data_IF_654677783981
#
_entry.id   IF_654677783981
#
_cell.length_a   1.000
_cell.length_b   1.000
_cell.length_c   1.000
_cell.angle_alpha   90.00
_cell.angle_beta   90.00
_cell.angle_gamma   90.00
#
_symmetry.space_group_name_H-M   'P 1'
#
loop_
_entity.id
_entity.type
_entity.pdbx_description
1 polymer ?
#
# COMPACT_ATOMS: atom_id res chain seq x y z
N UNK A 1 -16.83 -7.56 7.34
CA UNK A 1 -17.09 -6.94 8.44
C UNK A 1 -15.63 -6.93 8.78
N UNK A 2 -14.63 -5.38 8.72
CA UNK A 2 -13.18 -5.66 8.70
C UNK A 2 -12.93 -6.09 10.23
N UNK A 3 -11.75 -7.14 10.13
CA UNK A 3 -11.01 -7.70 11.22
C UNK A 3 -10.79 -6.75 12.21
N UNK A 4 -10.41 -5.38 12.30
CA UNK A 4 -10.16 -4.46 12.96
C UNK A 4 -11.23 -3.69 13.74
N UNK A 5 -12.07 -3.79 13.00
CA UNK A 5 -13.49 -3.38 13.73
C UNK A 5 -13.64 -3.98 14.83
N UNK A 6 -13.76 -5.40 14.35
CA UNK A 6 -14.36 -6.40 14.92
C UNK A 6 -13.69 -6.82 16.37
N UNK A 7 -12.20 -6.83 16.22
CA UNK A 7 -11.50 -6.65 17.13
C UNK A 7 -11.48 -5.11 18.37
N UNK A 8 -12.03 -4.27 17.70
CA UNK A 8 -11.90 -2.93 18.50
C UNK A 8 -13.00 -3.09 19.33
N UNK A 9 -14.10 -4.00 18.61
CA UNK A 9 -15.23 -3.85 18.93
C UNK A 9 -15.33 -4.88 20.56
N UNK A 10 -15.07 -5.78 20.05
CA UNK A 10 -14.61 -6.78 21.20
C UNK A 10 -13.52 -6.32 22.48
N UNK A 11 -12.51 -5.47 22.21
CA UNK A 11 -11.47 -4.89 23.10
C UNK A 11 -12.10 -3.98 23.74
N UNK A 12 -13.18 -2.95 23.13
CA UNK A 12 -14.01 -2.44 24.24
C UNK A 12 -14.85 -2.93 24.71
N UNK A 13 -15.87 -3.74 24.36
CA UNK A 13 -16.34 -4.92 25.35
C UNK A 13 -15.89 -5.15 26.50
N UNK A 14 -14.82 -5.86 26.46
CA UNK A 14 -13.78 -6.77 27.36
C UNK A 14 -12.73 -5.86 28.54
N UNK A 15 -12.90 -4.59 27.75
CA UNK A 15 -11.47 -3.61 28.53
C UNK A 15 -11.22 -4.10 30.18
N UNK A 16 -12.44 -4.29 31.04
CA UNK A 16 -12.32 -4.41 32.39
C UNK A 16 -11.18 -5.74 32.58
N UNK A 17 -11.37 -6.91 31.91
CA UNK A 17 -11.24 -8.08 32.27
C UNK A 17 -9.63 -7.68 30.89
N UNK A 18 -9.03 -7.38 30.28
CA UNK A 18 -8.06 -7.12 29.39
C UNK A 18 -7.06 -6.36 30.48
N UNK A 19 -7.24 -5.13 31.57
CA UNK A 19 -6.77 -4.59 32.27
C UNK A 19 -6.41 -5.56 33.74
N UNK A 20 -7.54 -6.33 34.20
CA UNK A 20 -6.92 -6.91 34.99
C UNK A 20 -6.01 -8.06 35.08
N UNK A 21 -6.35 -8.78 33.62
CA UNK A 21 -5.63 -9.62 33.16
C UNK A 21 -4.14 -9.77 32.52
N UNK A 22 -4.04 -8.15 32.39
CA UNK A 22 -2.77 -7.20 31.90
C UNK A 22 -2.39 -8.22 30.64
N UNK A 23 -3.45 -8.45 29.75
CA UNK A 23 -3.11 -8.64 28.46
C UNK A 23 -3.16 -8.14 27.07
N UNK A 24 -3.06 -6.73 27.79
CA UNK A 24 -3.08 -5.74 26.59
C UNK A 24 -1.93 -5.56 25.32
N UNK A 25 -0.89 -6.41 25.88
CA UNK A 25 0.56 -6.52 24.77
C UNK A 25 0.15 -7.29 23.58
N UNK A 26 -0.38 -8.86 24.12
CA UNK A 26 -1.30 -9.86 23.29
C UNK A 26 -1.99 -9.55 22.41
N UNK A 27 -3.29 -8.31 22.84
CA UNK A 27 -4.25 -7.53 21.63
C UNK A 27 -3.63 -6.70 20.79
N UNK A 28 -2.72 -5.91 21.27
CA UNK A 28 -1.97 -5.05 20.62
C UNK A 28 -1.41 -5.61 19.42
N UNK A 29 -0.88 -6.89 19.46
CA UNK A 29 -0.10 -7.35 18.43
C UNK A 29 -0.91 -8.32 17.39
N UNK A 30 -1.95 -9.10 17.94
CA UNK A 30 -3.06 -9.11 17.25
C UNK A 30 -3.42 -7.93 16.28
N UNK A 31 -3.82 -6.28 17.20
CA UNK A 31 -4.39 -5.82 15.75
C UNK A 31 -3.24 -5.57 14.58
N UNK A 32 -2.15 -5.33 15.31
CA UNK A 32 -1.37 -5.00 14.68
C UNK A 32 -1.27 -5.92 13.45
N UNK A 33 -1.28 -6.96 13.61
CA UNK A 33 -1.55 -8.27 12.44
C UNK A 33 -2.42 -8.16 11.43
N UNK A 34 -4.02 -8.22 11.96
CA UNK A 34 -4.93 -7.51 10.97
C UNK A 34 -4.46 -6.12 10.44
N UNK A 35 -3.90 -5.11 11.13
CA UNK A 35 -3.35 -3.77 10.33
C UNK A 35 -2.32 -4.12 9.51
N UNK A 36 -1.15 -4.89 9.67
CA UNK A 36 -0.12 -5.29 8.86
C UNK A 36 -0.59 -5.75 7.29
N UNK A 37 -1.67 -6.82 7.24
CA UNK A 37 -2.37 -6.82 6.15
C UNK A 37 -2.83 -5.89 5.12
N UNK A 38 -3.51 -5.21 5.49
CA UNK A 38 -4.19 -3.61 5.19
C UNK A 38 -3.00 -3.08 4.27
N UNK A 39 -2.22 -2.90 5.31
CA UNK A 39 -0.98 -1.55 5.09
C UNK A 39 -0.44 -2.13 3.97
N UNK A 40 0.58 -3.94 3.92
CA UNK A 40 0.97 -4.31 3.17
C UNK A 40 0.52 -4.62 1.73
N UNK A 41 -0.71 -4.70 1.69
CA UNK A 41 -1.76 -4.58 0.45
C UNK A 41 -2.01 -3.16 -0.14
N UNK A 42 -2.29 -2.25 0.49
CA UNK A 42 -1.66 -0.79 -0.04
C UNK A 42 -0.52 -0.43 -0.43
N UNK A 43 0.55 -0.87 0.47
CA UNK A 43 1.36 -0.52 0.01
C UNK A 43 2.47 -1.19 -1.20
N UNK A 44 1.55 -1.91 -1.83
CA UNK A 44 1.70 -2.82 -2.70
C UNK A 44 1.58 -2.36 -3.93
N UNK A 45 0.38 -2.15 -3.72
CA UNK A 45 -0.27 -1.29 -4.57
C UNK A 45 0.03 0.15 -5.20
N UNK A 46 0.23 0.80 -3.93
CA UNK A 46 1.40 2.28 -3.83
C UNK A 46 2.50 2.07 -5.18
N UNK A 47 3.34 0.94 -4.90
CA UNK A 47 4.54 0.37 -5.31
C UNK A 47 4.05 0.28 -6.65
N UNK A 48 3.45 -0.84 -7.30
CA UNK A 48 2.90 -0.96 -8.28
C UNK A 48 2.80 0.17 -9.53
N UNK A 49 1.97 0.87 -9.00
CA UNK A 49 1.27 2.45 -9.81
C UNK A 49 2.51 3.04 -10.03
N UNK A 50 3.51 3.23 -9.05
CA UNK A 50 4.84 3.84 -9.25
C UNK A 50 5.27 3.24 -10.40
N UNK A 51 5.50 2.24 -10.24
CA UNK A 51 6.78 1.37 -11.36
C UNK A 51 5.48 1.50 -12.74
N UNK A 52 4.20 1.03 -13.10
CA UNK A 52 3.73 1.55 -13.85
C UNK A 52 4.09 3.14 -14.70
N UNK A 53 3.49 3.51 -13.44
CA UNK A 53 3.85 5.07 -14.19
C UNK A 53 5.15 5.27 -14.90
N UNK A 54 6.53 4.88 -14.55
CA UNK A 54 7.86 4.97 -14.42
C UNK A 54 7.71 4.35 -15.96
N UNK A 55 7.10 3.18 -16.16
CA UNK A 55 7.26 2.21 -17.32
C UNK A 55 6.86 2.93 -18.62
N UNK A 56 5.71 3.47 -18.17
CA UNK A 56 4.86 4.40 -19.30
C UNK A 56 5.62 5.76 -19.97
N UNK A 57 6.16 6.17 -19.30
CA UNK A 57 7.41 7.35 -18.78
C UNK A 57 8.44 6.56 -20.03
N UNK A 58 8.95 5.81 -19.42
CA UNK A 58 9.96 5.38 -20.14
C UNK A 58 9.79 5.11 -21.51
N UNK A 59 8.33 4.50 -21.96
CA UNK A 59 8.09 3.85 -23.44
C UNK A 59 7.51 5.37 -24.30
N UNK A 60 7.33 6.15 -23.29
CA UNK A 60 7.02 7.65 -24.10
C UNK A 60 8.04 8.77 -24.72
N UNK A 61 8.79 8.54 -23.69
CA UNK A 61 10.10 9.40 -23.53
C UNK A 61 11.06 8.53 -25.21
N UNK A 62 10.75 7.58 -24.98
CA UNK A 62 11.80 6.95 -26.03
C UNK A 62 10.78 6.94 -27.33
N UNK A 63 9.84 6.88 -27.39
CA UNK A 63 8.51 7.48 -28.89
C UNK A 63 9.08 8.38 -29.43
N UNK A 64 9.00 9.53 -28.37
CA UNK A 64 9.02 10.93 -28.75
C UNK A 64 10.70 11.12 -29.29
N UNK A 65 11.47 10.68 -28.56
CA UNK A 65 13.12 10.60 -28.96
C UNK A 65 13.22 10.25 -30.15
N UNK A 66 12.49 8.73 -30.67
CA UNK A 66 12.25 8.04 -31.97
C UNK A 66 12.15 9.10 -33.09
N UNK A 67 11.33 9.99 -33.21
CA UNK A 67 9.71 10.94 -33.81
C UNK A 67 10.73 11.99 -34.03
N UNK A 68 12.05 12.54 -32.77
CA UNK A 68 12.45 13.58 -32.98
C UNK A 68 13.49 13.60 -33.57
N UNK A 69 13.93 12.51 -33.64
CA UNK A 69 15.54 12.60 -34.74
C UNK A 69 14.92 11.76 -36.27
N UNK A 70 14.19 10.98 -36.12
CA UNK A 70 13.41 10.99 -37.66
C UNK A 70 13.00 12.34 -38.37
N UNK A 71 12.51 13.37 -37.68
CA UNK A 71 12.48 14.49 -37.73
C UNK A 71 13.78 15.41 -38.61
N UNK A 72 15.04 15.46 -37.18
CA UNK A 72 16.24 15.53 -37.50
C UNK A 72 16.97 15.36 -39.19
N UNK A 73 16.58 14.22 -39.00
CA UNK A 73 17.36 13.45 -40.36
C UNK A 73 16.26 13.68 -41.47
N UNK A 74 15.42 13.99 -41.38
CA UNK A 74 14.62 14.17 -42.48
C UNK A 74 14.42 15.65 -43.24
N UNK A 75 14.81 16.87 -42.29
CA UNK A 75 15.40 17.71 -42.31
C UNK A 75 16.41 18.17 -42.94
N UNK A 76 17.54 17.18 -43.18
CA UNK A 76 18.88 17.16 -43.66
C UNK A 76 18.93 16.60 -44.76
#
# INVERSE_FOLDING_TARGET
KSPVYSHVNSSLAGLVTIRSTCTQMMLRKEFDNYQNTHTSAYAMFLSTRTAFGIALDMITLSFIALITYCFIINKN
#
